data_IF_383414450390
#
_entry.id   IF_383414450390
#
_cell.length_a   1.000
_cell.length_b   1.000
_cell.length_c   1.000
_cell.angle_alpha   90.00
_cell.angle_beta   90.00
_cell.angle_gamma   90.00
#
_symmetry.space_group_name_H-M   'P 1'
#
loop_
_entity.id
_entity.type
_entity.pdbx_description
1 polymer ?
#
# COMPACT_ATOMS: atom_id res chain seq x y z
N UNK A 1 -14.55 14.25 14.19
CA UNK A 1 -13.13 13.20 13.66
C UNK A 1 -12.52 13.80 12.56
N UNK A 2 -10.81 13.46 13.20
CA UNK A 2 -9.89 14.25 12.12
C UNK A 2 -9.93 13.96 10.11
N UNK A 3 -10.34 14.41 9.20
CA UNK A 3 -10.58 13.67 7.92
C UNK A 3 -9.15 12.48 8.05
N UNK A 4 -9.02 11.54 7.25
CA UNK A 4 -7.98 11.02 6.66
C UNK A 4 -7.06 12.01 5.64
N UNK A 5 -5.90 12.01 5.61
CA UNK A 5 -5.00 12.68 5.39
C UNK A 5 -4.31 12.26 3.95
N UNK A 6 -4.54 12.11 3.07
CA UNK A 6 -3.68 11.51 1.96
C UNK A 6 -2.09 10.88 2.07
N UNK A 7 -1.65 12.10 2.50
CA UNK A 7 -0.42 12.15 3.35
C UNK A 7 0.09 12.33 4.62
N UNK A 8 0.79 11.57 5.21
CA UNK A 8 1.18 11.30 6.33
C UNK A 8 2.60 10.96 6.87
N UNK A 9 3.39 12.11 7.11
CA UNK A 9 4.99 11.83 7.28
C UNK A 9 5.31 10.85 8.14
N UNK A 10 4.79 10.38 9.28
CA UNK A 10 4.95 9.43 9.97
C UNK A 10 4.92 8.13 9.85
N UNK A 11 3.72 7.91 9.24
CA UNK A 11 3.01 6.48 8.51
C UNK A 11 4.63 6.59 7.45
N UNK A 12 4.58 7.48 6.70
CA UNK A 12 5.80 7.23 5.50
C UNK A 12 7.10 6.51 5.97
N UNK A 13 7.41 7.18 7.19
CA UNK A 13 9.13 6.91 7.61
C UNK A 13 9.17 5.76 8.53
N UNK A 14 8.15 5.73 8.87
CA UNK A 14 7.74 4.34 9.92
C UNK A 14 7.48 3.11 9.97
N UNK A 15 6.83 2.68 8.29
CA UNK A 15 6.41 1.82 7.89
C UNK A 15 6.98 0.90 7.41
N UNK A 16 7.20 -0.68 7.94
CA UNK A 16 8.15 -1.56 7.85
C UNK A 16 7.98 -2.49 6.07
N UNK A 17 6.61 -2.37 5.69
CA UNK A 17 6.79 -2.58 4.13
C UNK A 17 7.31 -1.29 3.05
N UNK A 18 8.04 -1.89 2.16
CA UNK A 18 8.61 -0.55 1.73
C UNK A 18 8.02 -0.88 0.21
N UNK A 19 7.54 -2.29 -0.26
CA UNK A 19 6.08 -2.00 -1.61
C UNK A 19 4.99 -1.16 -1.11
N UNK A 20 4.37 -0.94 -0.25
CA UNK A 20 3.56 -0.16 0.57
C UNK A 20 3.63 1.24 0.49
N UNK A 21 5.18 1.59 0.83
CA UNK A 21 6.09 3.10 1.03
C UNK A 21 6.43 3.66 -0.61
N UNK A 22 6.94 2.68 -1.42
CA UNK A 22 6.30 2.76 -3.03
C UNK A 22 4.90 3.30 -3.81
N UNK A 23 4.76 2.44 -3.50
CA UNK A 23 3.16 2.58 -3.49
C UNK A 23 2.18 4.18 -3.16
N UNK A 24 2.61 4.27 -2.14
CA UNK A 24 2.18 5.23 -1.44
C UNK A 24 2.76 6.68 -1.77
N UNK A 25 4.17 6.76 -2.87
CA UNK A 25 5.06 7.61 -3.75
C UNK A 25 4.02 7.82 -4.63
N UNK A 26 4.01 6.77 -5.52
CA UNK A 26 2.93 6.52 -6.95
C UNK A 26 1.67 7.32 -7.15
N UNK A 27 1.13 7.05 -5.77
CA UNK A 27 -0.43 7.61 -5.39
C UNK A 27 -0.22 8.90 -6.05
N UNK A 28 0.72 9.52 -4.80
CA UNK A 28 0.88 10.69 -4.28
C UNK A 28 1.45 11.25 -5.54
N UNK A 29 2.45 11.18 -6.49
CA UNK A 29 2.76 11.29 -8.17
C UNK A 29 1.76 11.79 -8.57
N UNK A 30 0.76 10.58 -9.02
CA UNK A 30 -0.26 10.51 -9.81
C UNK A 30 -1.25 11.53 -9.61
N UNK A 31 -1.57 12.13 -8.34
CA UNK A 31 -2.27 13.49 -8.06
C UNK A 31 -1.37 14.53 -8.10
N UNK A 32 -0.43 14.58 -8.07
CA UNK A 32 0.24 15.82 -8.43
C UNK A 32 0.62 16.01 -9.92
N UNK A 33 0.63 15.24 -10.85
CA UNK A 33 0.16 15.06 -12.07
C UNK A 33 -1.03 15.60 -12.72
N UNK A 34 -2.43 14.71 -11.85
CA UNK A 34 -3.63 15.21 -12.66
C UNK A 34 -3.83 16.49 -11.83
N UNK A 35 -3.48 17.07 -11.22
CA UNK A 35 -3.16 18.68 -10.40
C UNK A 35 -2.62 19.41 -11.31
N UNK A 36 -1.64 19.13 -12.53
CA UNK A 36 -0.65 19.82 -13.24
C UNK A 36 0.37 20.54 -12.39
N UNK A 37 1.06 19.88 -11.07
CA UNK A 37 1.76 20.17 -10.11
C UNK A 37 3.23 19.17 -10.42
N UNK A 38 3.37 19.34 -12.33
CA UNK A 38 4.79 18.39 -13.01
C UNK A 38 5.66 17.95 -12.17
N UNK A 39 6.49 19.47 -11.47
CA UNK A 39 7.88 19.29 -11.11
C UNK A 39 7.92 18.51 -9.78
N UNK A 40 6.40 18.76 -9.12
CA UNK A 40 6.28 17.90 -7.78
C UNK A 40 6.60 16.48 -8.32
N UNK A 41 5.81 16.06 -9.15
CA UNK A 41 5.57 14.66 -9.52
C UNK A 41 6.95 14.34 -10.07
N UNK A 42 7.28 14.73 -11.14
CA UNK A 42 8.96 14.83 -11.31
C UNK A 42 10.18 14.48 -10.36
N UNK A 43 9.64 15.33 -9.18
CA UNK A 43 10.58 14.73 -8.39
C UNK A 43 10.71 13.77 -7.34
N UNK A 44 9.29 13.09 -7.20
CA UNK A 44 8.91 11.73 -6.80
C UNK A 44 9.31 10.76 -7.39
N UNK A 45 8.98 11.06 -8.59
CA UNK A 45 9.43 9.84 -9.92
C UNK A 45 11.40 9.96 -10.23
N UNK A 46 11.65 10.89 -10.04
CA UNK A 46 13.18 10.89 -9.94
C UNK A 46 13.35 10.00 -8.68
N UNK A 47 13.19 10.61 -7.39
CA UNK A 47 13.24 9.48 -6.58
C UNK A 47 13.13 8.08 -6.60
N UNK A 48 12.09 7.82 -6.93
CA UNK A 48 11.65 6.23 -7.24
C UNK A 48 12.40 5.98 -8.52
N UNK A 49 12.92 6.36 -9.11
CA UNK A 49 13.79 5.52 -10.38
C UNK A 49 15.56 5.50 -10.07
N UNK A 50 15.80 6.82 -9.09
CA UNK A 50 17.28 6.37 -8.66
C UNK A 50 17.24 5.47 -7.41
N UNK A 51 16.02 4.83 -6.58
CA UNK A 51 16.31 4.02 -5.84
C UNK A 51 15.66 2.46 -6.47
N UNK A 52 15.09 2.60 -7.56
CA UNK A 52 14.46 1.52 -8.51
C UNK A 52 15.86 0.75 -9.05
N UNK A 53 16.13 -0.40 -9.06
CA UNK A 53 17.47 -1.24 -9.55
C UNK A 53 16.89 -2.40 -10.95
N UNK A 54 15.43 -2.75 -10.59
CA UNK A 54 15.03 -3.36 -11.71
C UNK A 54 13.98 -2.82 -13.19
N UNK A 55 13.84 -3.39 -14.07
CA UNK A 55 13.74 -3.08 -15.46
C UNK A 55 11.67 -3.21 -15.00
N UNK A 56 11.55 -3.81 -14.35
CA UNK A 56 9.90 -4.15 -14.09
C UNK A 56 9.93 -3.02 -13.26
N UNK A 57 10.52 -2.11 -12.13
CA UNK A 57 9.98 -1.49 -11.02
C UNK A 57 10.43 -0.19 -11.85
N UNK A 58 11.36 0.10 -12.99
CA UNK A 58 10.99 1.37 -13.61
C UNK A 58 10.02 1.30 -15.05
N UNK A 59 9.48 0.27 -15.48
CA UNK A 59 8.65 -0.07 -16.39
C UNK A 59 7.17 0.70 -15.53
N UNK A 60 6.95 0.13 -14.21
CA UNK A 60 5.74 0.75 -13.31
C UNK A 60 5.97 2.43 -13.36
N UNK A 61 6.77 2.97 -13.75
CA UNK A 61 6.65 4.54 -14.22
C UNK A 61 6.13 5.14 -15.76
N UNK A 62 6.00 4.20 -16.16
CA UNK A 62 5.96 4.28 -17.78
C UNK A 62 4.60 5.55 -17.71
N UNK A 63 3.53 5.23 -16.94
CA UNK A 63 2.31 6.06 -17.16
C UNK A 63 2.63 7.99 -17.16
N UNK A 64 3.54 7.82 -16.41
CA UNK A 64 4.21 9.24 -16.11
C UNK A 64 4.51 10.35 -16.91
N UNK A 65 5.30 9.41 -18.19
CA UNK A 65 6.04 9.73 -19.25
C UNK A 65 5.40 11.12 -20.59
N UNK A 66 4.12 10.46 -20.78
CA UNK A 66 2.51 11.65 -20.90
C UNK A 66 3.18 12.63 -20.69
N UNK A 67 3.02 12.99 -18.98
CA UNK A 67 2.79 14.13 -18.39
C UNK A 67 4.15 15.10 -18.45
N UNK A 68 5.19 14.20 -18.45
CA UNK A 68 6.44 15.05 -18.48
C UNK A 68 7.23 15.88 -19.77
N UNK A 69 6.36 14.43 -20.92
CA UNK A 69 6.28 14.65 -22.28
C UNK A 69 5.64 16.18 -22.87
N UNK A 70 4.52 16.54 -22.36
CA UNK A 70 3.21 17.66 -22.54
C UNK A 70 3.82 18.57 -21.69
N UNK A 71 4.67 18.69 -20.29
CA UNK A 71 4.92 19.86 -19.77
C UNK A 71 6.54 20.10 -20.41
N UNK A 72 7.55 18.98 -21.08
CA UNK A 72 8.86 18.85 -20.95
C UNK A 72 9.40 18.96 -20.26
N UNK A 73 9.47 18.74 -19.11
CA UNK A 73 10.25 18.40 -17.75
C UNK A 73 10.06 16.97 -17.50
N UNK A 74 11.39 16.60 -17.67
CA UNK A 74 11.54 14.64 -17.56
C UNK A 74 12.89 15.00 -16.67
N UNK A 75 12.12 13.70 -15.74
CA UNK A 75 13.18 12.68 -14.74
C UNK A 75 14.60 12.99 -15.42
N UNK A 76 15.82 13.33 -14.44
CA UNK A 76 17.38 13.37 -15.19
C UNK A 76 17.54 11.44 -15.46
N UNK A 77 16.85 10.55 -14.59
CA UNK A 77 17.04 9.13 -14.80
C UNK A 77 16.85 8.58 -15.97
N UNK A 78 15.79 9.22 -16.62
CA UNK A 78 14.73 8.81 -18.01
C UNK A 78 16.27 8.87 -18.82
N UNK A 79 16.56 7.86 -19.70
CA UNK A 79 17.57 8.52 -20.98
C UNK A 79 17.10 9.37 -21.53
N UNK A 80 17.67 10.28 -22.51
CA UNK A 80 17.28 11.34 -23.47
C UNK A 80 16.81 10.76 -24.52
N UNK A 81 16.81 10.05 -25.16
CA UNK A 81 16.71 8.99 -26.43
C UNK A 81 15.37 8.55 -26.18
N UNK A 82 14.81 8.84 -24.88
CA UNK A 82 13.61 8.38 -24.70
C UNK A 82 12.52 9.40 -23.88
N UNK A 83 13.10 10.57 -23.66
CA UNK A 83 12.30 11.49 -23.41
C UNK A 83 11.61 12.32 -24.80
N UNK A 84 10.79 11.61 -25.52
CA UNK A 84 9.84 12.40 -26.50
C UNK A 84 8.47 12.32 -26.91
N UNK A 85 7.32 12.47 -26.69
CA UNK A 85 6.16 12.00 -27.09
C UNK A 85 5.92 10.67 -27.90
N UNK A 86 6.63 10.52 -29.00
CA UNK A 86 6.50 9.38 -29.91
C UNK A 86 7.33 8.10 -29.17
N UNK A 87 8.29 8.25 -28.52
CA UNK A 87 8.64 6.95 -27.38
C UNK A 87 7.51 6.59 -25.58
N UNK A 88 7.12 7.64 -25.55
CA UNK A 88 6.20 7.77 -24.24
C UNK A 88 4.69 7.33 -24.92
N UNK A 89 4.44 7.29 -26.03
CA UNK A 89 3.60 6.53 -26.67
C UNK A 89 3.60 5.22 -27.27
N UNK A 90 5.00 4.45 -27.11
CA UNK A 90 5.23 3.31 -27.56
C UNK A 90 5.47 2.50 -25.76
N UNK A 91 5.94 3.49 -24.74
CA UNK A 91 6.07 2.46 -23.68
C UNK A 91 5.25 2.58 -22.90
N UNK A 92 4.31 3.45 -22.77
CA UNK A 92 2.86 3.58 -22.14
C UNK A 92 1.58 2.73 -22.49
N UNK A 93 1.32 2.07 -21.06
CA UNK A 93 -0.01 1.06 -21.45
C UNK A 93 -0.95 1.15 -21.57
N UNK A 94 -1.26 1.85 -22.78
CA UNK A 94 -2.38 2.40 -23.33
C UNK A 94 -3.81 1.26 -22.52
N UNK A 95 -4.80 1.80 -22.15
CA UNK A 95 -6.09 1.68 -21.77
C UNK A 95 -6.53 0.85 -22.72
N UNK A 96 -7.28 0.01 -22.76
CA UNK A 96 -8.42 -0.61 -24.20
C UNK A 96 -9.57 0.90 -24.14
N UNK A 97 -9.20 2.25 -24.10
CA UNK A 97 -9.78 3.52 -24.52
C UNK A 97 -9.05 4.31 -25.47
N UNK A 98 -7.83 3.95 -25.41
CA UNK A 98 -6.67 4.91 -25.96
C UNK A 98 -6.51 4.29 -27.32
N UNK A 99 -7.60 4.67 -28.16
CA UNK A 99 -7.20 3.85 -29.83
C UNK A 99 -6.72 4.68 -30.80
N UNK A 100 -5.79 3.89 -31.54
CA UNK A 100 -5.55 4.81 -32.65
C UNK A 100 -6.26 4.84 -33.85
N UNK A 101 -7.55 4.30 -33.75
CA UNK A 101 -8.26 4.45 -35.07
C UNK A 101 -9.73 5.05 -34.09
N UNK A 102 -9.83 6.24 -34.76
CA UNK A 102 -10.70 7.38 -34.44
C UNK A 102 -12.17 7.22 -35.57
N UNK A 103 -12.08 6.01 -36.25
CA UNK A 103 -13.25 5.47 -37.29
C UNK A 103 -14.15 4.87 -36.52
N UNK A 104 -14.75 5.62 -36.59
CA UNK A 104 -16.20 4.96 -35.76
C UNK A 104 -16.79 4.49 -34.39
N UNK A 105 -16.25 5.31 -33.32
CA UNK A 105 -17.07 5.62 -32.03
C UNK A 105 -18.03 6.98 -32.18
N UNK A 106 -19.29 5.92 -31.45
CA UNK A 106 -20.86 6.88 -31.26
C UNK A 106 -19.67 7.68 -30.35
N UNK A 107 -18.67 8.93 -30.53
CA UNK A 107 -18.43 9.07 -28.62
C UNK A 107 -19.48 10.48 -28.51
N UNK A 108 -20.49 10.92 -29.07
CA UNK A 108 -21.62 11.74 -28.90
C UNK A 108 -22.75 10.88 -27.90
N UNK A 109 -23.23 9.90 -28.61
CA UNK A 109 -24.31 8.79 -27.96
C UNK A 109 -23.06 8.49 -26.56
N UNK A 110 -21.98 7.62 -26.29
CA UNK A 110 -21.18 7.43 -25.24
C UNK A 110 -21.15 8.31 -24.49
N UNK A 111 -20.75 9.94 -24.74
CA UNK A 111 -20.98 10.54 -23.92
C UNK A 111 -22.04 11.20 -23.07
N UNK A 112 -23.67 11.29 -23.73
CA UNK A 112 -24.33 11.09 -23.25
C UNK A 112 -25.01 10.41 -22.38
N UNK A 113 -24.50 8.62 -22.56
CA UNK A 113 -24.65 7.98 -21.94
C UNK A 113 -24.01 7.80 -20.20
N UNK A 114 -23.33 8.27 -20.37
CA UNK A 114 -22.05 8.37 -19.84
C UNK A 114 -22.55 9.30 -18.66
N UNK A 115 -22.46 10.84 -19.20
CA UNK A 115 -23.15 12.17 -18.12
C UNK A 115 -24.48 11.30 -17.63
N UNK A 116 -25.20 10.39 -18.43
CA UNK A 116 -26.71 10.12 -17.94
C UNK A 116 -26.11 9.08 -16.72
N UNK A 117 -25.53 8.40 -16.78
CA UNK A 117 -25.09 7.67 -16.11
C UNK A 117 -24.46 7.59 -14.51
N UNK A 118 -23.76 9.20 -14.91
CA UNK A 118 -23.19 9.88 -13.90
C UNK A 118 -24.49 10.74 -12.72
N UNK A 119 -25.51 11.03 -13.61
CA UNK A 119 -26.53 11.70 -12.60
C UNK A 119 -27.66 10.46 -11.76
N UNK A 120 -28.07 9.43 -13.05
CA UNK A 120 -28.98 8.40 -12.42
C UNK A 120 -28.28 7.57 -11.31
N UNK A 121 -26.73 7.12 -11.65
CA UNK A 121 -26.35 6.23 -10.77
C UNK A 121 -25.15 6.75 -9.25
N UNK A 122 -24.97 8.35 -9.73
CA UNK A 122 -23.66 8.85 -9.33
C UNK A 122 -22.37 8.43 -9.50
N UNK A 123 -21.35 9.34 -9.30
CA UNK A 123 -19.78 9.94 -10.06
C UNK A 123 -19.27 8.30 -9.78
N UNK A 124 -18.95 7.20 -10.60
CA UNK A 124 -18.42 6.61 -10.33
C UNK A 124 -16.64 6.89 -11.22
N UNK A 125 -15.57 6.29 -10.69
CA UNK A 125 -14.47 6.86 -10.83
C UNK A 125 -14.00 6.95 -12.97
N UNK A 126 -14.67 5.20 -13.26
CA UNK A 126 -14.32 4.96 -14.52
C UNK A 126 -15.12 5.68 -15.28
N UNK A 127 -16.67 6.11 -15.09
CA UNK A 127 -17.86 6.66 -15.90
C UNK A 127 -17.18 8.27 -16.14
N UNK A 128 -16.29 8.69 -14.59
CA UNK A 128 -16.14 9.97 -15.33
C UNK A 128 -14.70 10.43 -15.64
N UNK A 129 -13.80 9.59 -15.66
CA UNK A 129 -12.43 9.19 -16.07
C UNK A 129 -12.86 9.21 -17.89
N UNK A 130 -13.65 8.04 -18.16
CA UNK A 130 -14.18 7.82 -19.58
C UNK A 130 -14.65 9.33 -20.30
N UNK A 131 -15.80 9.82 -19.69
CA UNK A 131 -16.60 11.37 -20.14
C UNK A 131 -15.43 12.08 -20.54
N UNK A 132 -14.42 12.21 -19.39
CA UNK A 132 -13.42 13.10 -19.32
C UNK A 132 -12.96 12.77 -21.45
N UNK A 133 -11.79 12.11 -21.42
CA UNK A 133 -11.63 11.39 -22.14
C UNK A 133 -12.54 11.36 -24.28
N UNK A 134 -13.67 11.00 -23.40
CA UNK A 134 -14.90 11.37 -25.07
C UNK A 134 -14.97 12.82 -25.34
N UNK A 135 -15.33 13.37 -23.83
CA UNK A 135 -15.37 14.92 -24.50
C UNK A 135 -14.05 15.70 -24.85
N UNK A 136 -13.03 15.01 -24.52
CA UNK A 136 -11.89 15.85 -25.06
C UNK A 136 -11.84 15.24 -26.55
N UNK A 137 -11.62 14.36 -26.50
CA UNK A 137 -11.80 13.69 -28.39
C UNK A 137 -12.69 14.25 -28.79
N UNK A 138 -13.63 14.47 -28.31
CA UNK A 138 -15.09 15.44 -29.32
C UNK A 138 -14.82 16.77 -29.44
N UNK A 139 -14.06 17.54 -28.73
CA UNK A 139 -13.10 18.68 -28.68
C UNK A 139 -12.09 18.82 -29.54
N UNK A 140 -11.48 17.97 -29.38
CA UNK A 140 -10.18 17.67 -30.57
C UNK A 140 -10.73 17.69 -32.15
N UNK A 141 -11.50 17.22 -32.25
CA UNK A 141 -12.21 16.69 -33.82
C UNK A 141 -12.79 17.90 -33.94
N UNK A 142 -13.15 19.01 -33.50
CA UNK A 142 -13.44 20.52 -33.26
C UNK A 142 -12.11 21.51 -33.69
N UNK A 143 -10.86 21.38 -33.24
CA UNK A 143 -9.88 22.55 -32.90
C UNK A 143 -8.94 21.46 -32.35
N UNK A 144 -7.78 21.89 -32.56
CA UNK A 144 -6.37 21.41 -32.35
C UNK A 144 -5.78 22.44 -31.01
N UNK A 145 -6.55 23.71 -30.68
CA UNK A 145 -6.16 24.49 -29.68
C UNK A 145 -6.47 24.22 -28.31
N UNK A 146 -5.57 23.90 -27.53
CA UNK A 146 -5.93 22.89 -26.11
C UNK A 146 -6.73 24.25 -25.11
N UNK A 147 -6.35 25.87 -26.02
CA UNK A 147 -7.19 26.86 -24.28
C UNK A 147 -8.58 26.63 -25.23
N UNK A 148 -8.95 26.11 -26.55
CA UNK A 148 -10.17 26.07 -26.60
C UNK A 148 -10.90 24.48 -26.45
N UNK A 149 -10.28 23.59 -26.20
CA UNK A 149 -10.44 22.31 -25.92
C UNK A 149 -10.63 22.27 -24.65
N UNK A 150 -9.58 23.30 -23.56
CA UNK A 150 -10.07 23.38 -21.87
C UNK A 150 -11.51 24.17 -22.16
N UNK A 151 -11.54 25.01 -22.95
CA UNK A 151 -12.86 26.06 -23.19
C UNK A 151 -14.44 25.27 -23.31
N UNK A 152 -13.96 23.96 -24.05
CA UNK A 152 -15.39 22.62 -24.73
C UNK A 152 -16.63 23.12 -23.62
N UNK A 153 -17.62 23.29 -23.91
CA UNK A 153 -18.64 23.07 -22.57
C UNK A 153 -18.91 21.78 -22.25
N UNK A 154 -18.83 20.62 -22.73
CA UNK A 154 -18.85 19.01 -22.81
C UNK A 154 -17.48 19.23 -22.14
N UNK A 155 -16.37 19.01 -22.00
CA UNK A 155 -14.72 19.21 -21.16
C UNK A 155 -15.17 19.66 -19.87
N UNK A 156 -15.64 21.02 -19.73
CA UNK A 156 -15.66 21.89 -18.41
C UNK A 156 -16.66 21.31 -18.00
N UNK A 157 -18.20 20.96 -17.91
CA UNK A 157 -19.17 19.60 -17.46
C UNK A 157 -18.47 18.63 -16.57
N UNK A 158 -17.87 17.62 -17.23
CA UNK A 158 -16.97 16.82 -16.92
C UNK A 158 -15.50 17.49 -15.87
N UNK A 159 -15.39 18.04 -16.20
CA UNK A 159 -14.06 18.67 -15.04
C UNK A 159 -14.88 19.44 -13.77
N UNK A 160 -16.02 20.16 -13.62
CA UNK A 160 -16.79 20.48 -12.71
C UNK A 160 -17.23 18.45 -11.97
N UNK A 161 -17.67 18.03 -12.43
CA UNK A 161 -18.21 17.18 -11.52
C UNK A 161 -17.03 16.30 -11.18
N UNK A 162 -15.88 15.88 -11.91
CA UNK A 162 -14.37 15.71 -11.59
C UNK A 162 -14.55 16.30 -10.25
N UNK A 163 -14.03 17.34 -9.78
CA UNK A 163 -13.78 18.56 -8.95
C UNK A 163 -14.63 18.37 -7.69
N UNK A 164 -15.78 18.30 -8.14
CA UNK A 164 -16.31 17.94 -6.98
C UNK A 164 -16.74 16.77 -6.58
N UNK A 165 -15.98 15.57 -7.03
CA UNK A 165 -16.11 13.84 -6.88
C UNK A 165 -14.33 13.52 -6.23
N UNK A 166 -13.35 14.37 -6.58
CA UNK A 166 -12.46 14.19 -6.39
C UNK A 166 -11.85 13.57 -4.99
N UNK A 167 -12.28 13.39 -4.11
CA UNK A 167 -12.44 12.80 -2.69
C UNK A 167 -12.58 10.98 -2.85
N UNK A 168 -13.02 10.64 -4.16
CA UNK A 168 -13.87 9.68 -4.60
C UNK A 168 -11.99 8.34 -4.60
N UNK A 169 -12.60 7.28 -4.20
CA UNK A 169 -10.91 6.24 -4.56
C UNK A 169 -11.33 5.62 -5.75
N UNK A 170 -9.93 6.04 -6.18
CA UNK A 170 -9.47 5.49 -8.09
C UNK A 170 -10.14 6.54 -8.83
N UNK A 171 -10.60 7.59 -8.49
CA UNK A 171 -10.85 8.61 -9.70
C UNK A 171 -9.05 9.53 -10.05
N UNK A 172 -8.40 9.28 -9.09
CA UNK A 172 -6.99 10.09 -9.74
C UNK A 172 -6.40 9.31 -10.31
N UNK A 173 -5.80 7.72 -9.78
CA UNK A 173 -5.55 6.83 -10.77
C UNK A 173 -6.02 6.49 -12.00
N UNK A 174 -6.96 6.41 -12.19
CA UNK A 174 -8.07 6.55 -13.27
C UNK A 174 -7.42 7.67 -14.21
N UNK A 175 -7.23 8.73 -13.96
CA UNK A 175 -7.23 10.22 -14.47
C UNK A 175 -5.81 9.92 -15.11
N UNK A 176 -4.57 9.67 -13.88
CA UNK A 176 -3.54 9.24 -14.24
C UNK A 176 -3.08 8.79 -15.70
N UNK A 177 -3.72 7.28 -15.33
CA UNK A 177 -3.15 6.17 -16.26
C UNK A 177 -4.29 6.56 -17.60
N UNK A 178 -4.35 7.80 -17.89
CA UNK A 178 -5.41 8.09 -18.90
C UNK A 178 -4.48 9.19 -20.03
N UNK A 179 -3.58 8.40 -20.85
CA UNK A 179 -2.77 9.35 -21.56
C UNK A 179 -2.63 10.33 -22.22
N UNK A 180 -4.12 10.00 -23.19
CA UNK A 180 -4.79 11.23 -24.10
C UNK A 180 -5.00 12.49 -23.22
N UNK A 181 -5.12 12.09 -22.09
CA UNK A 181 -5.36 13.41 -20.98
C UNK A 181 -4.57 13.92 -20.85
N UNK A 182 -2.94 13.77 -20.31
CA UNK A 182 -1.94 14.11 -19.40
C UNK A 182 -1.96 15.56 -20.27
N UNK A 183 -1.62 16.07 -21.77
CA UNK A 183 -1.70 17.04 -21.87
C UNK A 183 -2.38 18.31 -21.50
N UNK A 184 -4.01 17.88 -21.16
CA UNK A 184 -4.96 18.76 -20.34
C UNK A 184 -4.40 18.59 -18.95
N UNK A 185 -4.53 17.67 -18.12
CA UNK A 185 -4.48 17.55 -17.06
C UNK A 185 -3.37 18.62 -16.21
N UNK A 186 -2.20 18.54 -17.50
CA UNK A 186 -0.86 19.22 -16.91
C UNK A 186 -0.62 20.61 -17.17
N UNK A 187 -1.76 21.23 -17.34
CA UNK A 187 -2.31 22.85 -17.68
C UNK A 187 -2.66 23.09 -16.02
N UNK A 188 -2.84 22.35 -15.16
CA UNK A 188 -3.79 22.39 -14.29
C UNK A 188 -5.20 22.65 -14.07
N UNK A 189 -5.90 22.57 -15.43
CA UNK A 189 -7.17 22.95 -15.66
C UNK A 189 -8.16 22.42 -14.09
N UNK A 190 -7.70 20.86 -14.00
CA UNK A 190 -8.49 20.07 -12.88
C UNK A 190 -8.58 21.00 -11.78
N UNK A 191 -6.97 21.60 -11.08
CA UNK A 191 -6.63 22.19 -9.82
C UNK A 191 -7.21 23.51 -10.22
N UNK A 192 -7.53 24.11 -10.99
CA UNK A 192 -8.75 25.53 -11.08
C UNK A 192 -10.05 25.27 -10.89
N UNK A 193 -10.84 24.35 -11.16
CA UNK A 193 -11.87 24.16 -10.57
C UNK A 193 -11.77 23.59 -9.03
N UNK A 194 -10.76 22.92 -8.54
CA UNK A 194 -11.11 23.04 -6.82
C UNK A 194 -10.09 24.27 -6.46
N UNK A 195 -10.69 24.80 -5.58
CA UNK A 195 -10.38 26.13 -4.77
C UNK A 195 -8.59 25.99 -4.25
N UNK A 196 -7.84 25.10 -5.04
CA UNK A 196 -6.56 24.61 -3.98
C UNK A 196 -6.06 26.02 -4.08
N UNK A 197 -5.00 26.07 -2.84
CA UNK A 197 -4.18 27.34 -2.39
C UNK A 197 -2.85 26.88 -2.96
N UNK A 198 -2.19 27.62 -4.60
CA UNK A 198 -0.87 27.07 -4.68
C UNK A 198 0.28 27.15 -3.80
N UNK A 199 -0.02 28.10 -2.94
CA UNK A 199 1.35 28.10 -1.94
C UNK A 199 1.09 26.87 -1.08
N UNK A 200 0.03 26.26 -0.73
CA UNK A 200 -0.42 24.99 0.13
C UNK A 200 -0.18 24.25 -0.48
N UNK A 201 -0.36 23.74 -2.00
CA UNK A 201 0.23 22.87 -2.69
C UNK A 201 1.70 22.45 -2.83
N UNK A 202 2.32 23.89 -3.24
CA UNK A 202 3.58 24.32 -3.26
C UNK A 202 4.39 23.69 -2.46
N UNK A 203 4.20 24.09 -0.69
CA UNK A 203 4.70 23.97 0.25
C UNK A 203 4.54 22.37 0.49
N UNK A 204 3.37 21.53 0.13
CA UNK A 204 2.85 20.33 0.94
C UNK A 204 3.86 19.00 -0.46
N UNK A 205 3.99 19.78 -1.78
CA UNK A 205 4.81 19.03 -2.68
C UNK A 205 6.53 18.82 -2.34
N UNK A 206 6.75 20.18 -1.42
CA UNK A 206 8.43 20.18 -1.18
C UNK A 206 8.21 18.96 0.00
N UNK A 207 7.64 18.80 1.24
CA UNK A 207 7.25 18.32 2.42
C UNK A 207 7.84 17.15 1.99
N UNK A 208 6.30 16.52 1.04
CA UNK A 208 6.83 15.03 0.55
C UNK A 208 7.63 14.45 -0.03
N UNK A 209 8.26 15.07 -0.67
CA UNK A 209 9.81 15.06 -1.44
C UNK A 209 10.99 14.35 -0.39
N UNK A 210 10.61 15.86 0.16
CA UNK A 210 12.02 15.71 1.83
C UNK A 210 11.35 14.32 2.32
N UNK A 211 10.28 13.91 2.98
CA UNK A 211 9.91 12.55 3.78
C UNK A 211 10.35 11.03 2.47
N UNK A 212 9.86 10.85 1.29
CA UNK A 212 10.51 9.95 0.71
C UNK A 212 11.95 10.19 1.02
N UNK A 213 12.75 11.39 0.39
CA UNK A 213 14.35 11.38 0.03
C UNK A 213 14.79 10.93 1.38
N UNK A 214 13.72 11.08 2.48
CA UNK A 214 14.33 11.12 4.25
C UNK A 214 15.00 9.40 4.20
N UNK A 215 13.47 8.70 3.86
CA UNK A 215 13.15 7.29 3.82
C UNK A 215 14.50 6.57 3.36
N UNK A 216 14.52 6.96 1.97
CA UNK A 216 15.48 6.34 1.09
C UNK A 216 16.68 6.23 1.30
N UNK A 217 16.97 7.85 2.13
CA UNK A 217 18.56 7.35 2.09
C UNK A 217 18.76 7.03 3.53
N UNK A 218 18.13 7.35 5.00
CA UNK A 218 18.04 7.37 6.26
C UNK A 218 17.68 5.85 6.64
N UNK A 219 16.94 5.07 5.44
CA UNK A 219 15.85 4.42 5.60
C UNK A 219 14.77 4.03 6.94
N UNK A 220 14.13 2.73 7.34
CA UNK A 220 13.02 3.19 8.20
C UNK A 220 13.62 3.74 9.97
N UNK A 221 12.55 4.72 9.91
CA UNK A 221 12.96 5.19 11.26
C UNK A 221 12.11 4.06 12.39
N UNK A 222 12.26 3.55 13.45
CA UNK A 222 11.98 3.17 14.15
C UNK A 222 11.01 3.56 15.11
N UNK A 223 9.58 3.10 15.25
CA UNK A 223 8.39 3.81 15.69
C UNK A 223 8.51 3.67 17.03
N UNK A 224 7.95 4.89 18.32
CA UNK A 224 8.45 4.93 20.20
C UNK A 224 8.25 3.98 20.21
N UNK A 225 6.87 2.93 19.59
CA UNK A 225 6.01 1.86 20.54
C UNK A 225 7.42 0.90 20.65
N UNK A 226 8.29 1.04 19.40
CA UNK A 226 9.47 -0.36 19.60
C UNK A 226 10.17 -0.33 20.63
N UNK A 227 10.52 0.77 21.35
CA UNK A 227 10.95 0.50 22.42
C UNK A 227 10.39 0.42 23.76
N UNK A 228 9.11 -0.15 23.65
CA UNK A 228 8.22 -0.15 25.01
C UNK A 228 7.92 -1.53 25.06
N UNK A 229 8.11 -1.70 26.83
CA UNK A 229 7.34 -3.25 26.92
C UNK A 229 6.24 -3.52 26.64
N UNK A 230 6.07 -5.02 26.43
CA UNK A 230 5.39 -5.54 25.65
C UNK A 230 3.54 -5.11 25.97
N UNK A 231 3.68 -4.58 27.38
CA UNK A 231 2.44 -4.56 27.96
C UNK A 231 1.90 -3.01 27.58
N UNK A 232 2.92 -2.17 27.11
CA UNK A 232 2.29 -1.05 26.44
C UNK A 232 2.10 -0.74 25.04
N UNK A 233 2.29 -1.86 24.72
CA UNK A 233 1.66 -2.07 23.11
C UNK A 233 0.47 -2.69 23.44
N UNK A 234 0.63 -3.67 23.99
CA UNK A 234 -1.23 -4.50 24.43
C UNK A 234 -2.08 -3.31 24.53
N UNK A 235 -1.94 -2.28 25.80
CA UNK A 235 -2.92 -1.77 26.09
C UNK A 235 -2.68 -0.62 24.85
N UNK A 236 -2.44 -0.11 24.62
CA UNK A 236 -2.33 1.09 22.81
C UNK A 236 -2.99 0.17 22.41
N UNK A 237 -2.83 -1.01 21.82
CA UNK A 237 -3.16 -2.04 21.24
C UNK A 237 -5.15 -1.86 21.48
N UNK A 238 -5.59 -2.41 22.43
CA UNK A 238 -6.78 -2.24 23.16
C UNK A 238 -7.22 -0.79 23.24
N UNK A 239 -6.64 0.13 23.56
CA UNK A 239 -6.98 1.66 23.60
C UNK A 239 -7.28 2.16 21.95
N UNK A 240 -7.10 1.78 21.07
CA UNK A 240 -6.42 1.92 19.59
C UNK A 240 -8.33 1.11 19.32
N UNK A 241 -8.03 -0.32 19.67
CA UNK A 241 -9.31 -0.93 19.04
C UNK A 241 -10.69 -0.80 19.47
N UNK A 242 -11.15 -0.29 21.03
CA UNK A 242 -12.02 -0.19 21.50
C UNK A 242 -12.80 1.01 20.97
N UNK A 243 -12.76 1.86 20.79
CA UNK A 243 -13.64 2.95 20.02
C UNK A 243 -13.78 2.71 18.67
N UNK A 244 -12.26 2.14 18.10
CA UNK A 244 -13.40 1.66 16.49
C UNK A 244 -13.76 0.89 16.05
N UNK A 245 -14.05 -0.20 16.74
CA UNK A 245 -14.71 -1.49 16.65
C UNK A 245 -15.93 -1.48 17.31
N UNK A 246 -16.37 -0.66 17.42
CA UNK A 246 -17.89 -0.48 17.56
C UNK A 246 -18.94 -0.27 16.43
N UNK A 247 -18.72 0.05 15.80
CA UNK A 247 -19.69 -0.49 14.22
C UNK A 247 -19.80 -2.36 13.58
N UNK A 248 -18.48 -2.44 14.31
CA UNK A 248 -18.10 -3.86 13.95
C UNK A 248 -19.04 -4.79 15.03
N UNK A 249 -18.97 -4.78 16.01
CA UNK A 249 -19.22 -5.20 17.19
C UNK A 249 -21.33 -5.34 17.16
N UNK A 250 -21.71 -3.76 16.95
CA UNK A 250 -23.31 -3.28 16.77
C UNK A 250 -23.90 -4.32 15.40
N UNK A 251 -22.76 -4.59 14.15
CA UNK A 251 -22.99 -4.79 12.78
C UNK A 251 -23.46 -6.45 13.46
N UNK A 252 -22.62 -7.06 14.43
CA UNK A 252 -22.64 -8.56 14.58
C UNK A 252 -23.62 -8.57 15.75
N UNK A 253 -24.43 -8.18 15.99
CA UNK A 253 -25.19 -8.14 17.21
C UNK A 253 -24.55 -8.57 18.84
N UNK A 254 -23.06 -8.12 18.94
CA UNK A 254 -22.67 -8.64 19.55
C UNK A 254 -22.16 -7.41 20.69
N UNK A 255 -22.20 -7.99 22.34
CA UNK A 255 -21.42 -6.76 22.97
C UNK A 255 -20.17 -6.53 22.74
N UNK A 256 -19.25 -5.53 22.84
CA UNK A 256 -17.89 -5.10 22.85
C UNK A 256 -17.39 -5.60 24.49
N UNK A 257 -16.25 -6.41 24.16
CA UNK A 257 -15.58 -7.28 25.36
C UNK A 257 -15.26 -5.98 26.31
N UNK A 258 -15.39 -5.67 27.47
CA UNK A 258 -14.67 -5.11 28.62
C UNK A 258 -13.23 -5.01 28.61
N UNK A 259 -12.58 -5.85 28.35
CA UNK A 259 -11.00 -6.13 27.82
C UNK A 259 -10.88 -7.08 26.77
N UNK A 260 -9.59 -6.17 26.26
CA UNK A 260 -9.08 -7.29 24.75
C UNK A 260 -7.93 -8.72 26.17
N UNK A 261 -7.74 -8.08 26.86
CA UNK A 261 -6.95 -8.89 27.53
C UNK A 261 -7.43 -10.54 28.08
N UNK A 262 -6.76 -11.59 28.30
CA UNK A 262 -7.94 -12.63 28.65
C UNK A 262 -6.95 -12.76 29.58
N UNK A 263 -7.97 -12.90 30.56
CA UNK A 263 -7.50 -12.71 32.14
C UNK A 263 -8.09 -14.10 33.20
N UNK A 264 -7.14 -14.55 34.38
CA UNK A 264 -5.51 -14.46 34.70
C UNK A 264 -4.68 -14.61 33.39
N UNK A 265 -3.51 -14.07 33.45
CA UNK A 265 -2.64 -14.53 32.46
C UNK A 265 -1.73 -15.40 32.81
N UNK A 266 -1.26 -16.14 31.91
CA UNK A 266 -0.59 -17.48 31.92
C UNK A 266 0.25 -17.90 32.84
N UNK A 267 0.42 -18.98 33.66
CA UNK A 267 1.49 -19.28 35.08
C UNK A 267 3.01 -19.80 33.90
N UNK A 268 4.08 -20.06 34.66
CA UNK A 268 4.81 -20.39 34.27
C UNK A 268 4.57 -22.39 34.14
N UNK A 269 4.04 -22.63 34.98
CA UNK A 269 3.41 -24.06 34.93
C UNK A 269 2.76 -24.70 33.53
N UNK A 270 1.58 -23.61 33.42
CA UNK A 270 0.77 -23.65 31.91
C UNK A 270 1.70 -23.63 30.82
N UNK A 271 2.70 -22.39 30.89
CA UNK A 271 3.58 -22.64 29.69
C UNK A 271 4.49 -23.91 29.85
N UNK A 272 4.86 -24.48 30.82
CA UNK A 272 5.87 -25.77 30.93
C UNK A 272 4.95 -26.40 29.96
N UNK A 273 3.82 -26.89 30.22
CA UNK A 273 2.74 -27.56 29.58
C UNK A 273 2.50 -27.66 28.68
N UNK A 274 2.34 -26.30 28.19
CA UNK A 274 2.06 -26.06 26.41
C UNK A 274 3.49 -26.35 25.69
N UNK A 275 4.69 -26.56 26.21
CA UNK A 275 5.84 -26.44 25.67
C UNK A 275 5.98 -28.15 25.98
N UNK A 276 5.54 -28.67 26.71
CA UNK A 276 5.56 -30.06 27.10
C UNK A 276 4.50 -31.01 25.52
N UNK A 277 3.00 -30.46 26.02
CA UNK A 277 2.38 -30.80 24.82
C UNK A 277 2.68 -30.78 23.42
N UNK A 278 3.45 -29.29 22.97
CA UNK A 278 3.83 -29.16 21.83
C UNK A 278 5.09 -29.90 20.94
N UNK A 279 5.88 -30.46 22.60
CA UNK A 279 7.40 -30.81 22.26
C UNK A 279 8.33 -29.78 21.76
N UNK A 280 8.20 -28.63 22.26
CA UNK A 280 8.86 -27.71 21.50
C UNK A 280 9.25 -26.50 22.94
N UNK A 281 10.18 -25.45 22.62
CA UNK A 281 10.43 -24.65 23.24
C UNK A 281 10.04 -23.42 22.84
N UNK A 282 8.91 -22.73 23.57
CA UNK A 282 8.32 -21.61 22.46
C UNK A 282 9.37 -19.98 22.82
N UNK A 283 9.29 -19.28 21.72
CA UNK A 283 9.91 -18.15 21.75
C UNK A 283 9.49 -16.98 23.10
N UNK A 284 10.80 -16.90 23.48
CA UNK A 284 10.72 -15.73 24.83
C UNK A 284 9.83 -14.52 24.81
N UNK A 285 9.72 -13.85 23.63
CA UNK A 285 8.56 -12.77 23.66
C UNK A 285 7.04 -13.14 23.49
N UNK A 286 6.82 -14.33 23.12
CA UNK A 286 5.30 -15.16 23.40
C UNK A 286 5.35 -15.66 24.15
N UNK A 287 6.47 -16.22 25.15
CA UNK A 287 6.10 -16.10 26.74
C UNK A 287 5.52 -15.25 27.24
N UNK A 288 6.45 -13.93 27.00
CA UNK A 288 6.28 -12.85 27.73
C UNK A 288 4.76 -12.14 27.47
N UNK A 289 4.46 -12.52 26.08
CA UNK A 289 3.20 -12.26 25.88
C UNK A 289 1.85 -12.79 26.96
N UNK A 290 2.62 -14.12 26.77
CA UNK A 290 1.12 -15.02 27.47
C UNK A 290 1.17 -14.88 28.98
N UNK A 291 2.17 -14.25 30.05
CA UNK A 291 2.09 -14.13 31.00
C UNK A 291 2.18 -12.51 31.05
N UNK A 292 1.65 -11.83 30.34
CA UNK A 292 0.91 -10.11 30.85
C UNK A 292 -0.60 -10.73 30.11
N UNK A 293 -1.17 -11.29 29.47
CA UNK A 293 -2.57 -12.11 29.10
C UNK A 293 -2.49 -12.92 28.47
N UNK A 294 -3.50 -14.57 29.18
CA UNK A 294 -3.66 -15.80 28.30
C UNK A 294 -4.44 -15.97 27.35
N UNK A 295 -3.53 -14.79 26.15
CA UNK A 295 -4.53 -14.58 24.84
C UNK A 295 -5.00 -13.11 24.47
N UNK A 296 -5.77 -12.99 23.25
CA UNK A 296 -5.58 -11.41 23.52
C UNK A 296 -6.96 -11.37 22.51
N UNK A 297 -7.92 -10.47 22.78
CA UNK A 297 -9.12 -10.60 22.05
C UNK A 297 -8.58 -9.82 20.40
N UNK A 298 -9.53 -9.80 19.12
CA UNK A 298 -9.43 -9.29 18.04
C UNK A 298 -8.65 -7.93 17.87
N UNK A 299 -8.27 -7.45 17.49
CA UNK A 299 -7.84 -6.28 17.24
C UNK A 299 -7.88 -5.62 15.86
N UNK A 300 -8.32 -3.82 15.99
CA UNK A 300 -8.60 -3.65 14.87
C UNK A 300 -7.70 -2.88 13.51
N UNK A 301 -7.35 -3.84 12.88
CA UNK A 301 -6.68 -3.51 11.81
C UNK A 301 -7.00 -2.45 10.42
N UNK A 302 -8.19 -1.33 10.77
CA UNK A 302 -8.31 -0.84 9.97
C UNK A 302 -10.18 -0.86 9.21
N UNK A 303 -10.28 -1.70 9.11
CA UNK A 303 -11.51 -2.74 8.37
C UNK A 303 -12.31 -3.27 9.26
N UNK A 304 -11.17 -4.64 9.64
CA UNK A 304 -12.36 -5.54 10.89
C UNK A 304 -11.60 -5.61 11.75
N UNK A 305 -11.64 -6.75 12.80
CA UNK A 305 -11.01 -7.21 14.08
C UNK A 305 -10.14 -8.39 12.74
N UNK A 306 -8.58 -7.96 13.37
CA UNK A 306 -7.54 -9.30 13.11
C UNK A 306 -8.04 -10.29 13.75
N UNK A 307 -7.90 -11.63 13.58
CA UNK A 307 -7.67 -12.60 14.58
C UNK A 307 -7.81 -12.54 16.05
N UNK A 308 -8.59 -13.13 17.08
CA UNK A 308 -7.93 -13.13 18.55
C UNK A 308 -6.78 -14.31 18.60
N UNK A 309 -5.89 -13.71 19.18
CA UNK A 309 -5.04 -14.67 20.19
C UNK A 309 -5.35 -15.83 20.87
N UNK A 310 -4.95 -16.86 20.50
CA UNK A 310 -5.05 -18.17 21.65
C UNK A 310 -4.73 -18.17 22.95
N UNK A 311 -5.46 -18.37 24.11
CA UNK A 311 -4.45 -18.89 24.98
C UNK A 311 -3.99 -19.74 24.80
N UNK A 312 -3.23 -20.38 26.43
CA UNK A 312 -2.58 -21.56 26.38
C UNK A 312 -3.34 -22.74 25.80
N UNK A 313 -4.43 -23.04 26.40
CA UNK A 313 -5.26 -24.19 25.67
C UNK A 313 -5.72 -24.33 24.72
N UNK A 314 -5.88 -23.22 23.58
CA UNK A 314 -6.20 -23.43 22.29
C UNK A 314 -4.90 -23.37 21.15
N UNK A 315 -4.22 -22.78 21.66
CA UNK A 315 -2.67 -22.63 21.31
C UNK A 315 -2.62 -24.67 20.35
N UNK A 316 -2.46 -24.66 19.30
CA UNK A 316 -2.36 -26.25 19.11
C UNK A 316 -1.03 -26.35 17.40
N UNK A 317 -0.60 -26.84 17.12
CA UNK A 317 -0.25 -27.53 15.69
C UNK A 317 -1.18 -27.28 14.68
N UNK A 318 -1.03 -26.80 14.05
CA UNK A 318 -1.93 -26.11 12.50
C UNK A 318 -2.57 -27.55 11.80
N UNK A 319 -3.37 -27.07 10.94
CA UNK A 319 -3.86 -28.23 10.43
C UNK A 319 -2.33 -28.07 8.89
N UNK A 320 -2.02 -29.96 8.68
CA UNK A 320 -1.40 -29.70 7.80
C UNK A 320 -1.62 -29.20 6.27
N UNK A 321 -3.09 -28.91 6.29
CA UNK A 321 -3.60 -28.37 5.04
C UNK A 321 -3.14 -26.92 5.08
N UNK A 322 -3.00 -26.00 5.87
CA UNK A 322 -2.29 -24.81 5.80
C UNK A 322 -0.57 -24.49 6.16
N UNK A 323 0.03 -25.53 5.41
CA UNK A 323 1.37 -25.28 5.16
C UNK A 323 1.79 -24.03 4.33
N UNK A 324 2.41 -23.59 4.36
CA UNK A 324 2.82 -22.25 3.21
C UNK A 324 4.08 -23.22 2.14
N UNK A 325 3.13 -23.32 1.15
CA UNK A 325 4.45 -24.41 0.08
C UNK A 325 5.46 -23.54 -0.02
N UNK A 326 5.43 -22.16 -0.12
CA UNK A 326 6.88 -21.14 -1.03
C UNK A 326 7.17 -19.42 0.48
N UNK A 327 7.69 -19.99 1.53
CA UNK A 327 7.64 -19.27 2.75
C UNK A 327 9.00 -18.48 2.63
N UNK A 328 8.62 -16.94 2.28
CA UNK A 328 9.68 -15.95 2.05
C UNK A 328 9.05 -14.50 3.62
N UNK A 329 10.48 -13.83 3.85
CA UNK A 329 10.66 -13.19 5.23
C UNK A 329 10.93 -11.97 4.95
N UNK A 330 10.17 -11.27 3.94
CA UNK A 330 9.77 -10.32 3.37
C UNK A 330 8.84 -10.32 2.57
N UNK A 331 8.54 -8.92 2.20
CA UNK A 331 7.25 -8.86 0.88
C UNK A 331 8.19 -8.50 -0.58
N UNK A 332 7.50 -8.91 -1.39
CA UNK A 332 7.95 -8.79 -3.06
C UNK A 332 7.23 -7.30 -3.43
N UNK A 333 8.40 -6.63 -4.11
CA UNK A 333 7.84 -4.96 -4.26
C UNK A 333 7.10 -5.63 -5.76
N UNK A 334 7.43 -6.56 -6.18
CA UNK A 334 6.79 -6.93 -7.80
C UNK A 334 5.30 -7.72 -7.53
N UNK A 335 5.38 -8.08 -6.18
CA UNK A 335 3.99 -9.31 -6.23
C UNK A 335 4.61 -10.08 -6.44
N UNK A 336 6.02 -10.96 -6.88
CA UNK A 336 6.45 -12.31 -7.10
C UNK A 336 7.42 -12.23 -6.59
N UNK A 337 8.05 -13.65 -6.38
CA UNK A 337 9.52 -14.07 -5.62
C UNK A 337 10.10 -13.81 -6.59
N UNK A 338 11.57 -13.13 -6.37
CA UNK A 338 12.38 -12.50 -7.43
C UNK A 338 13.83 -13.85 -7.28
N UNK A 339 13.55 -14.29 -5.91
CA UNK A 339 14.95 -14.90 -5.48
C UNK A 339 15.12 -16.14 -5.80
N UNK A 340 16.01 -16.93 -6.24
CA UNK A 340 16.27 -18.09 -7.35
C UNK A 340 17.60 -19.26 -6.41
N UNK A 341 17.20 -19.90 -6.19
CA UNK A 341 18.03 -21.12 -5.51
C UNK A 341 18.73 -21.65 -7.16
N UNK A 342 19.98 -21.94 -6.75
CA UNK A 342 20.91 -22.55 -7.66
C UNK A 342 20.94 -24.03 -7.34
N UNK A 343 20.41 -24.66 -8.96
CA UNK A 343 20.09 -25.93 -9.09
C UNK A 343 19.22 -27.19 -8.43
N UNK A 344 18.13 -26.10 -7.76
CA UNK A 344 16.99 -26.83 -7.26
C UNK A 344 15.77 -26.42 -7.86
N UNK A 345 14.82 -26.79 -7.91
CA UNK A 345 13.39 -26.28 -8.25
C UNK A 345 12.33 -25.71 -7.41
N UNK A 346 12.63 -25.91 -5.84
CA UNK A 346 11.88 -25.75 -5.04
C UNK A 346 12.56 -24.57 -3.98
N UNK A 347 11.62 -23.71 -3.67
CA UNK A 347 12.01 -22.73 -1.99
C UNK A 347 11.39 -23.44 -1.24
N UNK A 348 12.00 -23.21 -0.04
CA UNK A 348 11.53 -23.95 1.71
C UNK A 348 10.13 -23.58 1.63
N UNK A 349 9.32 -24.05 2.21
CA UNK A 349 8.13 -24.04 2.69
C UNK A 349 8.40 -23.77 3.92
N UNK A 350 7.10 -23.57 5.15
CA UNK A 350 7.01 -23.35 6.28
C UNK A 350 6.76 -24.53 7.21
N UNK A 351 6.55 -25.48 6.07
CA UNK A 351 6.84 -27.00 7.32
C UNK A 351 5.39 -27.15 8.06
N UNK A 352 5.26 -27.88 9.15
CA UNK A 352 4.65 -27.92 10.35
C UNK A 352 5.14 -26.58 11.45
N UNK A 353 3.78 -25.71 11.16
CA UNK A 353 3.58 -24.36 12.07
C UNK A 353 2.52 -24.48 13.63
N UNK A 354 2.63 -23.83 14.47
CA UNK A 354 2.14 -23.94 15.52
C UNK A 354 0.63 -22.13 15.18
N UNK A 355 -0.31 -22.52 15.45
CA UNK A 355 -1.43 -21.55 15.51
C UNK A 355 -1.38 -21.03 16.70
N UNK A 356 -1.63 -19.91 17.05
CA UNK A 356 -1.80 -19.02 18.02
C UNK A 356 -2.38 -18.14 17.98
N UNK A 357 -3.44 -18.02 17.23
CA UNK A 357 -4.86 -17.07 16.39
C UNK A 357 -5.55 -17.62 15.69
N UNK A 358 -6.51 -17.42 15.60
CA UNK A 358 -7.30 -17.90 13.97
C UNK A 358 -8.88 -17.03 14.03
N UNK A 359 -9.30 -17.00 13.36
CA UNK A 359 -10.55 -16.88 13.09
C UNK A 359 -11.00 -16.95 11.49
N UNK A 360 -12.05 -17.98 11.46
CA UNK A 360 -12.48 -18.33 10.01
C UNK A 360 -11.20 -18.81 9.28
N UNK A 361 -10.46 -18.18 8.18
CA UNK A 361 -9.97 -18.70 7.12
C UNK A 361 -8.35 -17.63 7.57
N UNK A 362 -8.72 -16.79 8.46
CA UNK A 362 -7.25 -15.91 9.00
C UNK A 362 -6.79 -16.33 10.06
N UNK A 363 -5.52 -16.42 10.50
CA UNK A 363 -4.44 -17.31 11.03
C UNK A 363 -3.09 -16.89 11.41
N UNK A 364 -2.81 -16.83 12.67
CA UNK A 364 -1.73 -16.13 13.17
C UNK A 364 -0.91 -17.81 13.34
N UNK A 365 0.42 -18.00 12.88
CA UNK A 365 0.92 -19.28 13.05
C UNK A 365 2.79 -18.47 13.38
N UNK A 366 3.56 -19.19 13.85
CA UNK A 366 4.63 -19.41 14.35
C UNK A 366 5.28 -20.76 13.43
N UNK A 367 6.60 -19.96 13.03
CA UNK A 367 7.26 -21.15 12.29
C UNK A 367 8.58 -21.68 12.82
N UNK A 368 8.83 -22.69 12.88
CA UNK A 368 9.47 -23.57 13.89
C UNK A 368 10.97 -23.39 13.67
N UNK A 369 11.90 -23.56 14.30
CA UNK A 369 13.07 -23.53 14.39
C UNK A 369 13.88 -23.93 13.34
N UNK A 370 13.55 -25.02 12.88
CA UNK A 370 14.12 -25.95 11.83
C UNK A 370 13.82 -25.57 10.26
N UNK A 371 12.38 -24.99 10.43
CA UNK A 371 12.11 -24.63 9.27
C UNK A 371 12.66 -22.88 9.14
N UNK A 372 12.79 -21.87 9.78
CA UNK A 372 13.40 -20.65 9.99
C UNK A 372 14.91 -20.87 9.38
N UNK A 373 15.58 -21.67 9.94
CA UNK A 373 16.59 -21.81 9.65
C UNK A 373 16.89 -22.17 8.41
N UNK A 374 15.97 -23.25 7.92
CA UNK A 374 15.75 -23.62 6.64
C UNK A 374 15.86 -22.40 5.38
N UNK A 375 14.81 -21.85 5.55
CA UNK A 375 14.33 -20.75 4.66
C UNK A 375 15.76 -19.51 4.81
N UNK A 376 16.57 -19.25 6.27
CA UNK A 376 17.38 -18.41 5.88
C UNK A 376 18.66 -18.99 5.43
N UNK A 377 18.61 -20.57 5.18
CA UNK A 377 19.71 -20.84 4.87
C UNK A 377 19.54 -20.77 3.40
N UNK A 378 18.43 -20.40 2.72
CA UNK A 378 17.90 -20.73 1.63
C UNK A 378 17.96 -19.07 0.74
N UNK A 379 17.53 -18.47 1.38
CA UNK A 379 18.53 -16.82 1.48
C UNK A 379 19.63 -16.87 1.13
N UNK A 380 20.44 -17.24 2.13
CA UNK A 380 21.98 -17.33 2.13
C UNK A 380 22.55 -17.89 0.86
N UNK A 381 21.92 -18.85 0.13
CA UNK A 381 22.37 -19.96 -1.01
C UNK A 381 21.47 -18.84 -2.13
N UNK A 382 20.63 -18.29 -2.27
CA UNK A 382 20.06 -17.21 -3.41
C UNK A 382 21.42 -16.26 -3.60
N UNK A 383 21.36 -15.54 -2.53
CA UNK A 383 22.22 -13.92 -2.71
C UNK A 383 23.82 -14.88 -2.74
N UNK A 384 24.27 -15.72 -2.69
CA UNK A 384 25.55 -16.34 -3.19
C UNK A 384 25.51 -16.99 -4.04
N UNK A 385 24.13 -17.41 -4.90
CA UNK A 385 24.12 -18.03 -6.17
C UNK A 385 24.39 -16.89 -7.26
N UNK A 386 24.33 -17.35 -8.69
CA UNK A 386 24.42 -16.87 -10.10
C UNK A 386 22.74 -16.61 -11.01
N UNK A 387 21.80 -17.44 -10.29
CA UNK A 387 20.55 -17.44 -10.87
C UNK A 387 19.74 -16.45 -10.35
N UNK A 388 20.17 -15.70 -9.04
CA UNK A 388 19.33 -14.81 -8.91
C UNK A 388 20.57 -13.44 -9.09
N UNK A 389 19.43 -12.43 -10.51
CA UNK A 389 20.36 -11.57 -10.82
C UNK A 389 20.72 -10.41 -9.77
N UNK A 390 21.67 -9.32 -9.47
CA UNK A 390 22.61 -8.67 -8.68
C UNK A 390 20.82 -7.52 -8.87
N UNK A 391 20.41 -7.30 -9.41
CA UNK A 391 19.15 -5.93 -8.98
C UNK A 391 18.07 -6.71 -8.22
N UNK A 392 18.01 -8.31 -8.29
CA UNK A 392 16.98 -9.05 -7.62
C UNK A 392 17.33 -8.91 -6.57
N UNK A 393 19.13 -9.62 -6.19
CA UNK A 393 19.28 -9.37 -4.88
C UNK A 393 18.80 -7.87 -4.41
N UNK A 394 19.76 -6.82 -4.83
CA UNK A 394 19.62 -5.41 -4.51
C UNK A 394 18.66 -5.45 -3.96
N UNK A 395 17.28 -5.78 -4.62
CA UNK A 395 16.06 -5.19 -4.14
C UNK A 395 15.89 -6.07 -2.91
N UNK A 396 15.76 -7.49 -2.93
CA UNK A 396 14.98 -8.14 -1.94
C UNK A 396 16.21 -7.51 -0.52
N UNK A 397 17.55 -7.38 -0.40
CA UNK A 397 18.03 -6.51 0.65
C UNK A 397 17.60 -5.57 1.03
N UNK A 398 16.71 -4.21 0.36
CA UNK A 398 16.10 -2.97 0.57
C UNK A 398 14.86 -3.59 1.59
N UNK A 399 14.11 -4.39 0.93
CA UNK A 399 13.37 -5.34 1.52
C UNK A 399 13.18 -5.36 2.70
N UNK A 400 14.16 -6.50 3.03
CA UNK A 400 14.76 -7.00 4.03
C UNK A 400 15.06 -6.01 5.15
N UNK A 401 16.14 -4.99 4.68
CA UNK A 401 16.81 -3.63 5.88
C UNK A 401 15.33 -3.09 6.36
N UNK A 402 14.28 -2.63 5.35
CA UNK A 402 13.36 -2.10 5.93
C UNK A 402 12.36 -2.70 6.74
N UNK A 403 12.57 -4.39 7.17
CA UNK A 403 11.52 -5.15 7.53
C UNK A 403 12.43 -5.20 8.77
N UNK A 404 13.60 -5.77 9.01
CA UNK A 404 14.37 -6.49 9.84
C UNK A 404 15.42 -5.32 10.59
N UNK A 405 15.84 -3.94 9.83
CA UNK A 405 16.60 -2.99 10.25
C UNK A 405 17.91 -3.66 9.50
N UNK A 406 18.26 -4.94 9.27
CA UNK A 406 19.09 -4.81 8.07
C UNK A 406 18.90 -7.02 8.34
N UNK A 407 20.04 -7.42 7.11
CA UNK A 407 19.91 -8.68 6.87
C UNK A 407 20.82 -10.07 8.10
N UNK A 408 21.83 -8.64 8.78
CA UNK A 408 22.05 -9.64 9.83
C UNK A 408 21.19 -9.85 11.26
N UNK A 409 20.07 -8.54 10.97
CA UNK A 409 18.93 -9.02 12.11
C UNK A 409 18.05 -10.32 12.09
N UNK A 410 17.55 -10.21 10.59
CA UNK A 410 17.08 -10.91 10.29
C UNK A 410 17.56 -12.63 10.52
N UNK A 411 18.93 -12.77 10.16
CA UNK A 411 19.60 -14.00 10.33
C UNK A 411 19.92 -14.33 11.84
N UNK A 412 18.84 -13.54 12.77
CA UNK A 412 18.51 -14.06 14.06
C UNK A 412 17.55 -14.52 14.34
N UNK A 413 16.70 -14.59 13.54
CA UNK A 413 15.42 -14.81 13.91
C UNK A 413 15.66 -16.46 14.15
N UNK A 414 15.24 -17.14 15.00
CA UNK A 414 15.03 -17.88 15.74
C UNK A 414 13.43 -18.76 15.44
N UNK A 415 12.88 -18.22 15.82
CA UNK A 415 11.20 -18.45 15.02
C UNK A 415 10.98 -16.97 14.57
N UNK A 416 9.58 -17.51 13.29
CA UNK A 416 9.09 -16.69 12.38
C UNK A 416 7.85 -16.29 12.56
N UNK A 417 6.80 -15.18 12.58
CA UNK A 417 5.68 -15.10 12.55
C UNK A 417 5.19 -14.49 11.62
N UNK A 418 3.95 -15.58 11.31
CA UNK A 418 3.33 -14.93 9.42
C UNK A 418 2.03 -15.01 9.86
N UNK A 419 1.31 -13.53 9.52
CA UNK A 419 -0.32 -14.04 9.27
C UNK A 419 -0.96 -14.38 7.91
N UNK A 420 -1.64 -15.42 8.13
CA UNK A 420 -1.79 -16.14 6.95
C UNK A 420 -3.70 -15.33 6.81
N UNK A 421 -3.29 -14.92 5.30
CA UNK A 421 -4.91 -14.67 4.70
C UNK A 421 -5.27 -15.37 3.61
N UNK A 422 -6.44 -15.28 3.15
CA UNK A 422 -6.96 -15.97 2.19
C UNK A 422 -6.53 -15.78 0.95
N UNK A 423 -5.90 -14.43 0.87
CA UNK A 423 -4.90 -13.96 -0.66
C UNK A 423 -3.39 -14.14 -0.23
N UNK A 424 -3.15 -14.00 0.51
CA UNK A 424 -1.23 -13.51 1.08
C UNK A 424 -1.73 -13.63 2.17
N UNK A 425 0.03 -14.30 2.56
CA UNK A 425 1.15 -14.68 3.72
C UNK A 425 1.71 -13.28 3.97
N UNK A 426 1.80 -12.78 4.81
CA UNK A 426 2.73 -11.59 5.81
C UNK A 426 3.25 -11.70 6.27
N UNK A 427 4.63 -11.93 6.05
CA UNK A 427 5.44 -11.95 6.88
C UNK A 427 5.74 -11.39 8.03
N UNK A 428 6.48 -11.32 9.51
CA UNK A 428 5.91 -10.54 10.48
C UNK A 428 7.60 -10.08 10.84
N UNK A 429 8.14 -11.11 11.40
CA UNK A 429 9.53 -11.18 11.93
C UNK A 429 9.40 -12.25 13.14
N UNK A 430 9.39 -11.36 14.54
CA UNK A 430 9.16 -11.92 16.24
C UNK A 430 8.00 -11.72 16.32
N UNK A 431 7.65 -12.19 17.20
CA UNK A 431 6.10 -12.11 18.01
C UNK A 431 5.81 -11.11 17.97
N UNK A 432 6.55 -10.35 18.53
CA UNK A 432 6.95 -8.92 18.98
C UNK A 432 6.58 -7.54 18.07
N UNK A 433 7.60 -7.95 16.76
CA UNK A 433 7.18 -7.60 15.72
C UNK A 433 5.73 -7.43 14.96
N UNK A 434 5.27 -8.51 15.08
CA UNK A 434 3.43 -9.18 14.59
C UNK A 434 2.78 -7.89 15.47
N UNK A 435 2.73 -7.93 16.77
CA UNK A 435 2.09 -7.24 17.30
C UNK A 435 2.10 -5.62 17.08
N UNK A 436 3.55 -5.27 16.94
CA UNK A 436 3.73 -3.71 16.17
C UNK A 436 3.05 -3.67 15.16
N UNK A 437 3.34 -4.33 14.16
CA UNK A 437 2.42 -4.22 12.88
C UNK A 437 0.95 -3.96 13.13
N UNK A 438 0.24 -4.65 13.45
CA UNK A 438 -0.58 -4.92 13.73
C UNK A 438 -1.15 -3.28 14.59
N UNK A 439 -0.73 -2.89 15.47
CA UNK A 439 -0.97 -1.34 16.26
C UNK A 439 -0.98 -0.52 15.35
N UNK A 440 0.43 -0.52 14.15
CA UNK A 440 0.07 0.58 13.33
C UNK A 440 -1.08 0.26 12.34
N UNK A 441 -1.59 -0.72 11.92
CA UNK A 441 -2.48 -0.92 11.41
C UNK A 441 -4.00 -0.41 12.28
N UNK A 442 -4.05 -0.63 13.56
CA UNK A 442 -5.24 0.36 14.17
C UNK A 442 -5.42 1.64 13.87
N UNK A 443 -3.98 2.19 13.37
CA UNK A 443 -4.44 3.46 13.38
C UNK A 443 -4.71 4.27 11.92
N UNK A 444 -4.34 2.93 10.61
CA UNK A 444 -4.63 3.10 9.65
C UNK A 444 -6.05 3.12 9.50
N UNK A 445 -6.80 4.49 8.29
CA UNK A 445 -8.29 4.57 8.27
C UNK A 445 -8.83 3.75 7.64
N UNK A 446 -9.57 2.83 8.19
CA UNK A 446 -9.80 1.49 6.83
C UNK A 446 -10.50 1.66 5.56
N UNK A 447 -11.18 1.05 4.76
CA UNK A 447 -12.16 1.45 3.31
C UNK A 447 -13.05 2.23 4.04
N UNK A 448 -13.55 3.33 3.43
CA UNK A 448 -14.30 4.20 4.16
C UNK A 448 -15.58 3.83 3.52
N UNK A 449 -16.53 3.88 4.44
CA UNK A 449 -18.02 3.73 4.83
C UNK A 449 -18.36 4.50 3.23
N UNK A 450 -18.81 3.82 2.42
CA UNK A 450 -19.32 4.48 1.15
C UNK A 450 -19.94 6.25 1.32
N UNK A 451 -20.59 7.07 2.90
CA UNK A 451 -20.64 7.74 3.18
C UNK A 451 -19.26 8.49 4.25
N UNK A 452 -18.58 8.08 4.42
CA UNK A 452 -17.25 8.74 4.61
C UNK A 452 -16.57 9.04 3.83
N UNK A 453 -16.07 10.54 4.12
CA UNK A 453 -15.07 11.40 2.75
C UNK A 453 -13.96 10.54 2.85
N UNK A 454 -14.17 9.84 1.94
CA UNK A 454 -12.98 9.24 1.44
C UNK A 454 -11.55 9.78 1.73
N UNK A 455 -10.67 9.12 2.13
CA UNK A 455 -8.92 9.40 2.37
C UNK A 455 -8.59 11.01 1.82
N UNK A 456 -9.39 11.76 1.50
CA UNK A 456 -9.10 13.55 1.58
C UNK A 456 -7.62 13.48 0.52
N UNK A 457 -8.65 13.66 -1.08
CA UNK A 457 -7.48 14.00 -2.06
C UNK A 457 -6.35 15.42 -1.61
N UNK A 458 -5.40 15.12 -1.68
CA UNK A 458 -4.43 16.53 -1.28
C UNK A 458 -4.78 17.90 -1.64
N UNK A 459 -5.61 18.30 -3.15
CA UNK A 459 -6.47 19.39 -3.02
C UNK A 459 -7.50 19.69 -1.89
N UNK A 460 -8.00 18.90 -1.18
CA UNK A 460 -8.88 18.99 -0.56
C UNK A 460 -8.20 19.70 1.31
N UNK A 461 -7.13 18.96 1.03
CA UNK A 461 -6.02 19.22 2.32
C UNK A 461 -5.07 20.92 1.98
N UNK A 462 -5.37 21.33 1.04
CA UNK A 462 -4.97 22.49 0.27
C UNK A 462 -6.15 23.65 -0.25
N UNK A 463 -6.99 23.88 0.47
CA UNK A 463 -7.81 24.49 0.23
C UNK A 463 -7.87 25.80 0.30
N UNK A 464 -7.99 26.43 -0.26
CA UNK A 464 -8.15 28.13 0.13
C UNK A 464 -9.17 28.40 1.51
N UNK A 465 -8.31 29.21 2.49
CA UNK A 465 -9.03 29.38 3.86
C UNK A 465 -10.35 30.27 3.63
N UNK A 466 -11.03 30.32 2.57
CA UNK A 466 -12.21 31.08 2.48
C UNK A 466 -13.16 30.08 1.50
N UNK A 467 -13.08 29.27 1.44
CA UNK A 467 -13.59 28.03 0.42
C UNK A 467 -14.67 27.20 1.21
#
# INVERSE_FOLDING_TARGET
MAQPKKYDREAILTNTSLPEVYNKLVELAEEFCVLGEINTAKGLVSLLLQDTTSDWQRNQCHHFEPYFAAANIWPDEIPEKERSEAASDKTATKHALDTDDVEEQDDKGNFQEQIKKVHEYGADASILADALSTAFRLALKQTSDLDEVQNDSRVQEVLELLAQNLYKEGIISRLAGRHELSGLLATCVLARKVPVDKKKIENLGQEVIETFRERFINGRRPLDIESKPMKDVLLELERNTKPRSLGFWEEMEQEPPETLFNLPPATDEQITSLEERLKVTLPDDYKEFLKITNGFGGTWNGFHLDPPLHGVDDVQWSDPLLEISFLEFHENISGTSELKLPESDEWPSSGPTIEIGREDVLGILLITPDYTKGVLEAYDTAFKGSDTSEDNKRQNMKVIEARHGSYEEMKKLEWATIEFHDSEDIPCGTFRQFLENRLRRTTTVGFPDENSKEAGSLAYSCLADNS
#
